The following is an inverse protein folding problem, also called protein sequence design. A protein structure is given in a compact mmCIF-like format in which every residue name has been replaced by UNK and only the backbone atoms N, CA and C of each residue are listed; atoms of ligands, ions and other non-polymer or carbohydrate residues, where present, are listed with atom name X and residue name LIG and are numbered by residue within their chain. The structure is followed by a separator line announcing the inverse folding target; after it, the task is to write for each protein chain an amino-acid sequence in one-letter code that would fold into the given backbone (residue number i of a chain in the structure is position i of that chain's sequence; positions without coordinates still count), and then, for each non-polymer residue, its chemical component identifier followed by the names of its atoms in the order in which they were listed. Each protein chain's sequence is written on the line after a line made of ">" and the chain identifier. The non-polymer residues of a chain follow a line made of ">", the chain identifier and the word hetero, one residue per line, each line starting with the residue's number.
data_IF_757777538005
#
_entry.id   IF_757777538005
#
_cell.length_a   1.000
_cell.length_b   1.000
_cell.length_c   1.000
_cell.angle_alpha   90.00
_cell.angle_beta   90.00
_cell.angle_gamma   90.00
#
_symmetry.space_group_name_H-M   'P 1'
#
loop_
_entity.id
_entity.type
_entity.pdbx_description
1 polymer ?
#
# COMPACT_ATOMS: atom_id res chain seq x y z
N UNK A 1 6.04 27.27 -31.65
CA UNK A 1 6.41 27.22 -30.55
C UNK A 1 5.93 25.90 -30.24
N UNK A 2 6.20 24.77 -29.45
CA UNK A 2 5.40 23.75 -29.43
C UNK A 2 5.21 23.54 -28.03
N UNK A 3 3.94 23.75 -27.17
CA UNK A 3 3.84 23.68 -25.84
C UNK A 3 4.16 22.42 -25.39
N UNK A 4 5.18 22.16 -24.55
CA UNK A 4 5.20 20.77 -23.71
C UNK A 4 4.24 21.02 -22.47
N UNK A 5 3.08 20.03 -22.95
CA UNK A 5 2.85 19.61 -21.31
C UNK A 5 3.38 19.16 -19.87
N UNK A 6 4.25 19.38 -19.56
CA UNK A 6 4.43 18.46 -17.94
C UNK A 6 2.76 18.02 -17.65
N UNK A 7 2.76 16.15 -17.67
CA UNK A 7 1.76 16.13 -16.95
C UNK A 7 2.18 16.27 -15.73
N UNK A 8 1.29 16.74 -14.79
CA UNK A 8 1.50 16.88 -13.50
C UNK A 8 1.33 15.35 -12.53
N UNK A 9 2.54 15.13 -11.99
CA UNK A 9 2.18 13.66 -11.30
C UNK A 9 0.73 13.41 -10.57
N UNK A 10 0.44 12.56 -10.67
CA UNK A 10 -0.77 12.57 -9.87
C UNK A 10 -0.21 12.31 -8.33
N UNK A 11 -0.56 12.93 -7.66
CA UNK A 11 -0.24 12.91 -6.03
C UNK A 11 -0.40 10.91 -5.41
N UNK A 12 1.01 10.78 -4.98
CA UNK A 12 1.26 9.76 -4.60
C UNK A 12 0.24 9.07 -3.62
N UNK A 13 -0.74 8.64 -3.69
CA UNK A 13 -1.55 7.84 -2.44
C UNK A 13 -0.59 6.96 -1.50
N UNK A 14 -0.98 7.28 -0.41
CA UNK A 14 0.13 6.57 0.77
C UNK A 14 -0.58 5.15 0.98
N UNK A 15 -1.49 4.77 0.44
CA UNK A 15 -1.78 3.46 0.45
C UNK A 15 -2.04 2.99 -0.74
N UNK A 16 -2.06 1.37 -0.99
CA UNK A 16 -2.61 0.99 -2.46
C UNK A 16 -4.40 0.40 -2.05
N UNK A 17 -5.17 0.43 -2.70
CA UNK A 17 -6.53 0.63 -3.41
C UNK A 17 -6.77 -1.41 -2.06
N UNK A 18 -5.72 -2.14 -1.97
CA UNK A 18 -5.75 -3.54 -1.76
C UNK A 18 -5.30 -3.88 0.12
N UNK A 19 -4.48 -2.63 0.34
CA UNK A 19 -4.19 -2.57 1.47
C UNK A 19 -5.00 -1.61 2.32
N UNK A 20 -5.59 -1.12 1.65
CA UNK A 20 -7.13 -0.31 2.79
C UNK A 20 -7.82 -0.89 2.81
N UNK A 21 -8.18 -1.97 1.50
CA UNK A 21 -9.04 -2.98 1.92
C UNK A 21 -9.10 -4.06 2.90
N UNK A 22 -8.16 -4.63 2.67
CA UNK A 22 -7.19 -5.13 3.75
C UNK A 22 -7.67 -4.63 5.62
N UNK A 23 -7.33 -3.62 5.40
CA UNK A 23 -7.20 -2.84 6.74
C UNK A 23 -8.71 -2.93 7.29
N UNK A 24 -10.04 -2.38 6.64
CA UNK A 24 -10.62 -1.76 6.48
C UNK A 24 -11.88 -2.80 6.65
N UNK A 25 -11.69 -3.73 5.88
CA UNK A 25 -12.43 -5.00 5.88
C UNK A 25 -12.01 -6.48 5.90
N UNK A 26 -13.76 -7.12 6.25
CA UNK A 26 -13.37 -8.77 6.54
C UNK A 26 -14.45 -8.93 5.65
N UNK A 27 -13.81 -10.72 5.06
CA UNK A 27 -15.11 -11.40 4.50
C UNK A 27 -16.26 -11.55 5.33
N UNK A 28 -17.32 -11.10 4.68
CA UNK A 28 -18.85 -11.51 5.64
C UNK A 28 -19.44 -13.15 4.84
N UNK A 29 -19.19 -13.58 6.25
CA UNK A 29 -19.60 -15.51 5.92
C UNK A 29 -21.29 -15.02 6.75
N UNK A 30 -22.54 -16.56 6.04
CA UNK A 30 -23.31 -16.47 6.42
C UNK A 30 -23.31 -17.50 7.81
N UNK A 31 -24.38 -17.80 8.14
CA UNK A 31 -25.04 -18.50 9.66
C UNK A 31 -23.99 -19.80 9.26
N UNK A 32 -23.57 -20.61 8.47
CA UNK A 32 -22.85 -21.66 7.55
C UNK A 32 -21.38 -21.40 7.50
N UNK A 33 -20.93 -20.05 8.20
CA UNK A 33 -19.51 -19.54 7.89
C UNK A 33 -19.02 -19.91 6.00
N UNK A 34 -20.15 -20.16 5.21
CA UNK A 34 -19.62 -19.63 4.05
C UNK A 34 -19.17 -18.23 3.54
N UNK A 35 -18.73 -18.09 2.64
CA UNK A 35 -18.19 -16.90 1.70
C UNK A 35 -19.44 -16.36 0.89
N UNK A 36 -20.28 -15.10 1.48
CA UNK A 36 -21.14 -14.47 0.66
C UNK A 36 -20.35 -13.74 -0.66
N UNK A 37 -19.66 -13.41 -0.90
CA UNK A 37 -19.03 -12.23 -1.74
C UNK A 37 -19.50 -10.76 -1.17
N UNK A 38 -19.79 -10.59 0.07
CA UNK A 38 -19.53 -9.45 0.69
C UNK A 38 -18.18 -9.66 1.53
N UNK A 39 -18.33 -7.82 1.86
CA UNK A 39 -17.29 -7.57 2.81
C UNK A 39 -17.62 -6.35 3.89
N UNK A 40 -17.22 -7.09 4.91
CA UNK A 40 -17.99 -5.74 6.36
C UNK A 40 -16.92 -4.95 6.78
N UNK A 41 -17.26 -3.81 6.45
CA UNK A 41 -16.22 -2.86 7.36
C UNK A 41 -15.92 -3.00 8.90
N UNK A 42 -15.32 -3.41 8.94
CA UNK A 42 -14.48 -3.09 10.43
C UNK A 42 -14.77 -2.11 11.49
N UNK A 43 -14.62 -0.94 10.82
CA UNK A 43 -14.90 0.46 11.67
C UNK A 43 -16.46 0.55 11.43
N UNK A 44 -17.21 0.58 11.49
CA UNK A 44 -18.85 0.92 10.75
C UNK A 44 -19.50 -0.17 9.97
N UNK A 45 -19.27 -1.62 10.24
CA UNK A 45 -20.32 -2.89 10.47
C UNK A 45 -20.73 -2.76 9.07
N UNK A 46 -20.74 -1.79 7.98
CA UNK A 46 -21.81 -1.68 6.74
C UNK A 46 -20.56 -2.43 5.85
N UNK A 47 -21.70 -3.35 4.90
CA UNK A 47 -21.48 -4.59 4.09
C UNK A 47 -21.36 -4.23 2.48
N UNK A 48 -20.36 -4.51 2.05
CA UNK A 48 -19.74 -4.11 0.53
C UNK A 48 -19.66 -5.55 -0.14
N UNK A 49 -20.40 -5.37 -1.58
CA UNK A 49 -20.29 -6.54 -2.52
C UNK A 49 -18.43 -6.30 -2.99
N UNK A 50 -17.88 -7.87 -2.82
CA UNK A 50 -16.30 -7.99 -3.77
C UNK A 50 -16.30 -9.21 -4.14
N UNK A 51 -16.21 -9.23 -5.30
CA UNK A 51 -16.16 -10.62 -6.07
C UNK A 51 -14.39 -10.57 -5.99
N UNK A 52 -14.06 -12.09 -6.45
CA UNK A 52 -12.13 -12.23 -5.97
C UNK A 52 -11.71 -11.96 -8.01
N UNK A 53 -12.56 -11.24 -8.77
CA UNK A 53 -11.76 -10.78 -9.71
C UNK A 53 -12.31 -9.24 -9.84
N UNK A 54 -13.02 -8.79 -8.92
CA UNK A 54 -13.23 -7.25 -9.05
C UNK A 54 -12.14 -6.46 -8.43
N UNK A 55 -12.17 -5.54 -8.88
CA UNK A 55 -11.27 -4.26 -8.18
C UNK A 55 -11.56 -3.67 -6.60
N UNK A 56 -11.13 -3.22 -5.80
CA UNK A 56 -11.08 -2.53 -4.48
C UNK A 56 -11.92 -1.30 -4.87
N UNK A 57 -12.35 -0.81 -6.17
CA UNK A 57 -12.70 0.70 -5.68
C UNK A 57 -14.10 1.47 -5.31
N UNK A 58 -14.88 -0.06 -4.97
CA UNK A 58 -15.82 -0.19 -4.61
C UNK A 58 -15.37 0.09 -2.85
N UNK A 59 -14.55 -0.73 -2.02
CA UNK A 59 -14.65 -0.87 -0.84
C UNK A 59 -13.30 0.35 -0.23
N UNK A 60 -12.61 1.41 -1.44
CA UNK A 60 -12.00 2.22 -0.99
C UNK A 60 -12.77 3.17 -1.18
N UNK A 61 -13.90 3.53 -1.92
CA UNK A 61 -14.76 4.69 -2.23
C UNK A 61 -15.75 5.01 -0.74
N UNK A 62 -16.00 3.77 -0.20
CA UNK A 62 -16.34 3.65 0.59
C UNK A 62 -15.45 4.21 2.01
N UNK A 63 -14.08 3.70 2.29
CA UNK A 63 -13.34 4.23 3.12
C UNK A 63 -13.16 5.60 3.21
N UNK A 64 -12.66 6.38 1.69
CA UNK A 64 -12.48 7.37 1.70
C UNK A 64 -13.37 8.37 1.83
N UNK A 65 -15.05 7.79 1.63
CA UNK A 65 -16.25 8.86 2.55
C UNK A 65 -16.38 8.96 3.60
N UNK A 66 -16.76 7.45 4.56
CA UNK A 66 -17.15 7.35 5.61
C UNK A 66 -16.08 7.29 6.76
N UNK A 67 -14.43 7.68 6.77
CA UNK A 67 -13.17 7.08 7.47
C UNK A 67 -12.65 8.19 6.62
N UNK A 68 -12.68 9.52 6.95
CA UNK A 68 -11.98 10.96 6.33
C UNK A 68 -10.77 10.30 7.25
N UNK A 69 -10.51 10.04 8.71
CA UNK A 69 -9.62 9.88 8.94
C UNK A 69 -8.63 8.23 9.09
N UNK A 70 -8.90 7.63 7.59
CA UNK A 70 -8.59 6.25 7.74
C UNK A 70 -7.27 6.27 7.32
N UNK A 71 -6.41 7.16 6.73
CA UNK A 71 -4.95 7.36 7.14
C UNK A 71 -4.16 7.14 8.03
N UNK A 72 -4.90 8.12 8.97
CA UNK A 72 -3.86 8.42 10.41
C UNK A 72 -4.35 6.96 11.12
N UNK A 73 -5.33 5.71 11.26
CA UNK A 73 -5.88 5.05 11.57
C UNK A 73 -4.83 3.85 11.13
N UNK A 74 -4.72 3.85 10.01
CA UNK A 74 -3.58 2.65 9.29
C UNK A 74 -2.26 3.13 9.70
N UNK A 75 -1.70 4.47 9.69
CA UNK A 75 -0.96 4.78 10.29
C UNK A 75 -0.29 4.22 11.87
N UNK A 76 -0.99 4.71 12.79
CA UNK A 76 -1.12 4.37 14.46
C UNK A 76 -1.36 2.79 14.26
N UNK A 77 -1.65 2.07 13.27
CA UNK A 77 -2.53 0.67 13.50
C UNK A 77 -0.89 0.06 12.96
N UNK A 78 -0.25 0.41 11.83
CA UNK A 78 0.99 -0.04 11.25
C UNK A 78 2.42 0.00 12.83
N UNK A 79 2.32 1.25 13.03
CA UNK A 79 3.51 1.83 13.77
C UNK A 79 3.33 0.85 15.09
N UNK A 80 1.94 0.99 15.86
CA UNK A 80 1.88 0.05 17.07
C UNK A 80 2.25 -1.51 16.55
N UNK A 81 1.50 -2.08 15.59
CA UNK A 81 2.13 -3.49 15.23
C UNK A 81 2.93 -4.19 14.81
N UNK A 82 4.19 -3.49 13.98
CA UNK A 82 5.34 -3.71 13.29
C UNK A 82 6.31 -3.21 14.50
N UNK A 83 6.42 -2.17 15.33
CA UNK A 83 7.22 -0.87 15.95
C UNK A 83 8.32 -0.21 14.46
N UNK A 84 7.72 -0.75 13.88
CA UNK A 84 8.48 -0.25 12.40
C UNK A 84 7.76 0.15 11.29
N UNK A 85 8.10 1.44 10.68
CA UNK A 85 7.93 1.82 9.54
C UNK A 85 8.29 1.61 7.78
N UNK A 86 8.39 0.31 7.90
CA UNK A 86 8.79 -0.77 6.71
C UNK A 86 7.90 -0.68 5.90
N UNK A 87 6.30 -0.48 6.30
CA UNK A 87 4.96 -0.86 4.98
C UNK A 87 5.03 0.42 4.56
N UNK A 88 5.93 1.37 5.07
CA UNK A 88 5.64 2.97 4.32
C UNK A 88 6.84 3.21 3.19
N UNK A 89 7.90 1.91 3.60
CA UNK A 89 8.81 2.48 2.93
C UNK A 89 8.40 2.16 1.06
N UNK A 90 8.51 2.79 0.46
CA UNK A 90 8.04 2.70 -1.29
C UNK A 90 8.81 1.44 -1.47
N UNK A 91 8.87 0.58 -2.37
CA UNK A 91 9.72 -0.28 -2.82
C UNK A 91 11.14 0.35 -3.19
N UNK A 92 11.09 0.91 -4.37
CA UNK A 92 12.20 2.20 -4.40
C UNK A 92 12.82 2.64 -3.47
N UNK A 93 12.54 3.30 -2.23
CA UNK A 93 13.09 3.71 -1.35
C UNK A 93 13.91 2.44 -0.63
N UNK A 94 13.48 1.55 -0.57
CA UNK A 94 13.30 -0.06 0.07
C UNK A 94 14.81 -0.81 -0.34
N UNK A 95 14.28 -0.72 -2.06
CA UNK A 95 16.13 -1.11 -2.75
C UNK A 95 16.58 -0.54 -2.66
N UNK A 96 16.71 1.35 -2.62
CA UNK A 96 17.90 2.03 -2.45
C UNK A 96 18.57 1.90 -0.75
N UNK A 97 17.91 1.99 -0.13
CA UNK A 97 18.34 1.58 1.32
C UNK A 97 19.16 -0.02 1.46
N UNK A 98 18.60 -1.11 0.49
CA UNK A 98 18.98 -2.34 0.53
C UNK A 98 20.15 -2.07 -0.28
N UNK A 99 20.77 -1.63 -1.81
CA UNK A 99 21.97 -1.38 -2.05
C UNK A 99 22.70 -0.15 -0.65
N UNK A 100 22.39 0.84 -0.77
CA UNK A 100 23.20 1.59 0.28
C UNK A 100 23.70 0.77 1.31
N UNK A 101 22.86 -0.32 1.82
CA UNK A 101 23.16 -1.39 2.94
C UNK A 101 24.46 -2.40 2.57
N UNK A 102 24.14 -2.65 1.81
CA UNK A 102 25.11 -3.80 0.96
C UNK A 102 26.65 -3.26 0.85
N UNK A 103 26.58 -1.79 -0.06
CA UNK A 103 28.18 -1.18 -0.51
C UNK A 103 28.73 -0.93 1.24
N UNK A 104 28.01 -0.25 1.73
CA UNK A 104 28.43 -0.04 3.37
C UNK A 104 29.03 -1.42 3.93
N UNK A 105 28.07 -2.74 4.23
CA UNK A 105 28.59 -3.57 5.11
C UNK A 105 28.98 -4.40 3.96
N UNK A 106 29.27 -4.57 2.50
CA UNK A 106 30.22 -4.87 2.10
C UNK A 106 31.38 -4.69 2.35
N UNK A 107 31.67 -2.98 2.94
CA UNK A 107 33.07 -2.68 2.46
C UNK A 107 33.44 -2.21 1.13
N UNK A 108 32.64 -1.65 -0.17
CA UNK A 108 32.52 -1.85 -1.15
C UNK A 108 32.78 -0.34 -1.78
N UNK A 109 33.61 -0.33 -2.61
CA UNK A 109 33.79 0.96 -2.99
C UNK A 109 32.46 1.80 -3.56
N UNK A 110 32.42 3.13 -3.89
CA UNK A 110 30.38 4.00 -4.30
C UNK A 110 30.43 3.63 -5.72
N UNK A 111 31.72 3.50 -6.38
CA UNK A 111 31.70 3.05 -7.53
C UNK A 111 31.30 1.89 -8.20
N UNK A 112 31.27 0.97 -7.13
CA UNK A 112 30.67 -0.34 -7.53
C UNK A 112 29.48 -0.20 -7.95
N UNK A 113 28.62 0.59 -7.52
CA UNK A 113 27.16 0.94 -8.43
C UNK A 113 26.99 1.47 -9.65
N UNK A 114 28.52 1.76 -10.66
CA UNK A 114 28.30 2.08 -11.65
C UNK A 114 28.74 1.11 -12.34
N UNK A 115 29.22 -0.09 -12.03
CA UNK A 115 29.78 -1.51 -12.70
C UNK A 115 28.96 -1.97 -13.51
N UNK A 116 28.93 -2.34 -14.39
CA UNK A 116 28.17 -2.79 -15.93
C UNK A 116 27.62 -4.38 -15.03
N UNK A 117 28.06 -5.08 -14.57
CA UNK A 117 27.48 -6.09 -14.21
C UNK A 117 26.62 -5.81 -12.64
N UNK A 118 25.95 -4.23 -12.35
CA UNK A 118 25.15 -4.54 -11.17
C UNK A 118 23.93 -3.46 -11.64
N UNK A 119 23.88 -3.07 -12.88
CA UNK A 119 22.53 -2.79 -14.05
C UNK A 119 22.08 -3.86 -14.70
N UNK A 120 22.13 -5.41 -14.92
CA UNK A 120 21.42 -5.85 -15.28
C UNK A 120 20.28 -6.96 -14.25
#
# INVERSE_FOLDING_TARGET
>A
MSANLVAATPPRQPFSPRQIAEFFFKPWLDEEGELTGYHACKACGKRRKHQPRSGYTNLVSHVRSAHPSFESEMRDASAAATGTLVPWVSQKASNRYSWMKWVVMGNLPLSFCESTETRQ
#
